data_IF_097061965131
#
_entry.id   IF_097061965131
#
_cell.length_a   1.000
_cell.length_b   1.000
_cell.length_c   1.000
_cell.angle_alpha   90.00
_cell.angle_beta   90.00
_cell.angle_gamma   90.00
#
_symmetry.space_group_name_H-M   'P 1'
#
loop_
_entity.id
_entity.type
_entity.pdbx_description
1 polymer ?
#
# COMPACT_ATOMS: atom_id res chain seq x y z
N UNK A 1 1.70 4.61 18.18
CA UNK A 1 1.00 3.64 18.31
C UNK A 1 0.32 3.38 17.10
N UNK A 2 0.13 1.85 16.54
CA UNK A 2 0.09 1.51 15.07
C UNK A 2 -0.97 2.41 14.29
N UNK A 3 -2.15 2.31 14.69
CA UNK A 3 -2.94 3.69 14.29
C UNK A 3 -2.70 4.63 13.98
N UNK A 4 -1.35 5.28 14.78
CA UNK A 4 -1.26 6.52 14.35
C UNK A 4 -0.15 6.56 13.59
N UNK A 5 0.52 5.41 13.05
CA UNK A 5 1.75 5.25 11.54
C UNK A 5 0.97 4.74 10.55
N UNK A 6 -0.60 4.69 10.75
CA UNK A 6 -1.54 4.67 9.69
C UNK A 6 -1.88 5.63 9.24
N UNK A 7 -2.22 6.30 10.07
CA UNK A 7 -2.46 8.17 9.88
C UNK A 7 -1.71 8.69 9.18
N UNK A 8 -0.88 8.15 9.01
CA UNK A 8 0.21 8.97 8.93
C UNK A 8 0.50 8.81 7.31
N UNK A 9 0.51 7.66 6.71
CA UNK A 9 0.52 7.04 6.01
C UNK A 9 -0.77 7.29 4.64
N UNK A 10 -2.04 7.42 5.37
CA UNK A 10 -3.45 7.98 5.23
C UNK A 10 -3.35 9.33 4.32
N UNK A 11 -2.66 9.95 5.67
CA UNK A 11 -2.31 11.84 5.16
C UNK A 11 -1.45 12.10 4.21
N UNK A 12 -0.11 11.19 3.29
CA UNK A 12 0.46 11.58 2.54
C UNK A 12 -0.14 11.23 0.98
N UNK A 13 -0.62 10.53 1.23
CA UNK A 13 -1.71 9.94 -0.08
C UNK A 13 -3.17 10.95 -0.26
N UNK A 14 -3.81 11.13 0.72
CA UNK A 14 -4.91 12.70 0.89
C UNK A 14 -4.30 13.25 0.75
N UNK A 15 -3.18 13.76 0.83
CA UNK A 15 -2.75 15.16 0.19
C UNK A 15 -2.65 15.20 -0.98
N UNK A 16 -2.69 14.26 -2.16
CA UNK A 16 -2.83 14.62 -3.59
C UNK A 16 -4.67 14.53 -3.72
N UNK A 17 -5.18 14.29 -3.00
CA UNK A 17 -6.92 13.70 -3.77
C UNK A 17 -7.37 15.36 -3.42
N UNK A 18 -8.45 15.68 -4.09
CA UNK A 18 -9.39 16.62 -3.94
C UNK A 18 -9.67 17.14 -2.69
N UNK A 19 -8.92 18.83 -2.05
CA UNK A 19 -9.09 19.19 -1.13
C UNK A 19 -7.78 19.34 -0.42
N UNK A 20 -7.06 18.08 -0.82
CA UNK A 20 -5.60 17.70 -0.43
C UNK A 20 -4.35 18.95 -0.77
N UNK A 21 -3.07 19.27 0.01
CA UNK A 21 -2.39 20.75 -0.38
C UNK A 21 -1.80 20.35 -2.04
N UNK A 22 -1.58 18.55 -2.17
CA UNK A 22 -1.10 18.72 -3.38
C UNK A 22 -1.77 18.21 -4.52
N UNK A 23 -3.45 18.59 -4.38
CA UNK A 23 -4.70 18.04 -4.87
C UNK A 23 -4.56 18.89 -6.68
N UNK A 24 -4.45 18.02 -7.84
CA UNK A 24 -4.56 18.22 -9.01
C UNK A 24 -2.94 18.01 -9.49
N UNK A 25 -2.17 17.83 -8.78
CA UNK A 25 -1.16 17.48 -9.03
C UNK A 25 -0.96 15.80 -10.37
N UNK A 26 -1.94 14.81 -9.81
CA UNK A 26 -1.67 13.87 -10.66
C UNK A 26 -3.41 13.63 -11.18
N UNK A 27 -4.03 13.15 -12.21
CA UNK A 27 -5.30 12.66 -12.50
C UNK A 27 -6.12 11.68 -10.86
N UNK A 28 -7.25 11.78 -11.01
CA UNK A 28 -7.41 11.01 -9.49
C UNK A 28 -7.14 9.63 -9.68
N UNK A 29 -8.00 9.29 -11.16
CA UNK A 29 -7.83 7.75 -11.09
C UNK A 29 -6.48 7.06 -11.17
N UNK A 30 -5.00 7.89 -10.88
CA UNK A 30 -3.84 6.88 -10.75
C UNK A 30 -3.81 7.29 -9.34
N UNK A 31 -4.45 7.74 -8.40
CA UNK A 31 -4.56 7.59 -6.77
C UNK A 31 -4.81 6.17 -6.77
N UNK A 32 -4.00 5.76 -5.70
CA UNK A 32 -4.89 4.41 -5.16
C UNK A 32 -5.85 4.89 -4.50
N UNK A 33 -6.88 3.34 -5.02
CA UNK A 33 -7.94 3.57 -4.45
C UNK A 33 -8.05 2.31 -2.87
N UNK A 34 -6.93 1.70 -2.29
CA UNK A 34 -6.58 0.84 -1.18
C UNK A 34 -4.92 1.18 -1.40
N UNK A 35 -4.53 0.51 0.22
CA UNK A 35 -3.40 0.64 0.60
C UNK A 35 -3.03 -0.54 1.20
N UNK A 36 -2.26 -1.09 1.08
CA UNK A 36 -1.69 -2.29 1.64
C UNK A 36 -0.15 -1.71 2.27
N UNK A 37 -0.16 -2.22 3.94
CA UNK A 37 1.04 -2.03 4.53
C UNK A 37 1.88 -3.55 4.47
N UNK A 38 3.06 -4.14 3.46
CA UNK A 38 3.68 -4.77 3.91
C UNK A 38 4.72 -5.23 4.88
N UNK A 39 4.75 -6.43 5.75
CA UNK A 39 5.05 -7.11 6.85
C UNK A 39 6.39 -7.49 6.50
N UNK A 40 6.82 -7.68 5.54
CA UNK A 40 8.35 -7.90 5.36
C UNK A 40 8.87 -6.62 4.03
N UNK A 41 9.93 -6.82 4.08
CA UNK A 41 10.71 -5.49 2.95
C UNK A 41 11.11 -6.41 2.08
N UNK A 42 10.94 -5.86 0.67
CA UNK A 42 11.50 -6.58 -0.72
C UNK A 42 12.93 -6.52 -0.90
N UNK A 43 13.16 -7.61 -0.72
CA UNK A 43 15.11 -8.03 -1.02
C UNK A 43 15.02 -9.24 -2.14
N UNK A 44 16.72 -8.77 -2.38
CA UNK A 44 16.94 -10.04 -3.56
C UNK A 44 16.81 -11.10 -2.75
N UNK A 45 16.64 -11.40 -1.54
CA UNK A 45 16.85 -12.79 -0.50
C UNK A 45 15.91 -13.70 -0.83
N UNK A 46 14.52 -12.86 -0.89
CA UNK A 46 13.00 -13.08 -1.13
C UNK A 46 12.74 -13.08 -2.47
N UNK A 47 13.10 -13.01 -3.04
CA UNK A 47 13.63 -13.02 -5.25
C UNK A 47 12.23 -11.51 -5.44
N UNK A 48 11.92 -10.66 -4.46
CA UNK A 48 10.85 -9.87 -4.94
C UNK A 48 11.56 -7.92 -5.46
N UNK A 49 13.45 -8.74 -5.25
CA UNK A 49 13.77 -7.45 -6.02
C UNK A 49 14.37 -8.49 -6.78
N UNK A 50 15.54 -8.12 -8.08
CA UNK A 50 16.30 -8.79 -9.03
C UNK A 50 17.77 -8.29 -8.41
N UNK A 51 18.71 -8.53 -8.67
CA UNK A 51 19.94 -8.30 -9.00
C UNK A 51 20.39 -6.66 -9.14
N UNK A 52 19.39 -5.66 -9.68
CA UNK A 52 19.66 -4.82 -9.72
C UNK A 52 18.54 -3.71 -9.06
N UNK A 53 17.94 -4.11 -7.83
CA UNK A 53 17.32 -3.43 -7.11
C UNK A 53 15.66 -3.61 -7.75
N UNK A 54 15.41 -3.66 -8.90
CA UNK A 54 13.80 -3.59 -9.01
C UNK A 54 12.94 -4.58 -8.76
N UNK A 55 11.96 -4.53 -8.75
CA UNK A 55 10.83 -4.77 -8.18
C UNK A 55 10.32 -5.94 -9.25
N UNK A 56 10.14 -7.27 -8.47
CA UNK A 56 9.79 -8.54 -9.71
C UNK A 56 8.16 -8.83 -9.29
N UNK A 57 7.82 -7.67 -9.94
CA UNK A 57 6.23 -7.50 -10.10
C UNK A 57 5.58 -8.98 -9.70
N UNK A 58 5.67 -9.92 -10.72
CA UNK A 58 4.91 -11.30 -10.88
C UNK A 58 5.42 -12.01 -9.21
N UNK A 59 6.40 -11.73 -8.48
CA UNK A 59 6.83 -11.81 -7.33
C UNK A 59 5.76 -11.77 -5.84
N UNK A 60 5.79 -10.81 -6.37
CA UNK A 60 5.27 -9.58 -5.12
C UNK A 60 3.72 -9.82 -5.17
N UNK A 61 3.01 -10.00 -6.12
CA UNK A 61 1.93 -10.23 -6.53
C UNK A 61 1.49 -11.34 -6.05
N UNK A 62 2.24 -12.12 -6.40
CA UNK A 62 1.82 -13.60 -5.84
C UNK A 62 1.98 -14.01 -4.40
N UNK A 63 3.22 -13.87 -3.79
CA UNK A 63 3.11 -13.54 -2.60
C UNK A 63 1.80 -12.70 -1.51
N UNK A 64 1.75 -11.67 -2.28
CA UNK A 64 0.57 -10.40 -1.63
C UNK A 64 -1.17 -10.82 -1.85
N UNK A 65 -1.01 -12.26 -2.70
CA UNK A 65 -2.30 -12.11 -3.51
C UNK A 65 -3.23 -12.42 -2.42
N UNK A 66 -3.47 -12.67 -1.55
CA UNK A 66 -4.60 -12.86 -0.65
C UNK A 66 -4.91 -11.06 -0.03
N UNK A 67 -3.68 -10.32 0.39
CA UNK A 67 -3.45 -9.42 0.41
C UNK A 67 -4.25 -8.46 -0.13
N UNK A 68 -4.05 -8.26 -2.11
CA UNK A 68 -4.57 -8.12 -3.22
C UNK A 68 -6.17 -8.24 -2.76
N UNK A 69 -6.40 -9.32 -2.72
CA UNK A 69 -7.96 -9.45 -2.93
C UNK A 69 -8.84 -9.19 -1.70
N UNK A 70 -8.33 -9.12 -0.62
CA UNK A 70 -8.52 -8.14 0.75
C UNK A 70 -8.96 -6.82 0.54
N UNK A 71 -7.94 -6.58 0.02
CA UNK A 71 -7.87 -4.97 -0.77
C UNK A 71 -9.00 -4.40 -1.63
N UNK A 72 -9.36 -5.55 -1.95
CA UNK A 72 -10.68 -5.12 -3.03
C UNK A 72 -12.25 -5.37 -2.42
N UNK A 73 -11.59 -5.83 -1.65
CA UNK A 73 -13.26 -5.70 -0.42
C UNK A 73 -13.88 -4.53 -0.24
N UNK A 74 -14.48 -4.49 0.94
CA UNK A 74 -15.46 -3.06 1.08
C UNK A 74 -14.27 -2.58 2.16
N UNK A 75 -14.26 -3.72 3.19
CA UNK A 75 -13.18 -3.60 4.25
C UNK A 75 -12.18 -3.62 4.51
N UNK A 76 -11.20 -4.14 3.81
CA UNK A 76 -9.61 -4.27 3.02
C UNK A 76 -9.62 -2.72 2.71
N UNK A 77 -10.61 -1.97 1.82
CA UNK A 77 -10.47 -0.65 1.24
C UNK A 77 -10.42 0.12 2.43
N UNK A 78 -10.14 -0.06 3.71
CA UNK A 78 -9.93 1.31 4.59
C UNK A 78 -8.63 0.97 5.00
N UNK A 79 -7.78 1.59 5.12
CA UNK A 79 -5.87 1.13 5.58
C UNK A 79 -6.20 1.32 6.61
N UNK A 80 -7.07 1.30 7.68
CA UNK A 80 -7.24 1.05 8.99
C UNK A 80 -8.04 -0.06 9.78
N UNK A 81 -7.91 -1.12 8.33
CA UNK A 81 -8.34 -2.56 8.40
C UNK A 81 -7.38 -3.23 9.64
N UNK A 82 -7.77 -4.42 10.27
CA UNK A 82 -6.82 -5.16 10.91
C UNK A 82 -5.52 -5.70 10.21
N UNK A 83 -5.49 -6.09 9.09
CA UNK A 83 -4.52 -6.52 8.65
C UNK A 83 -3.71 -5.55 8.30
N UNK A 84 -3.85 -4.41 7.85
CA UNK A 84 -2.74 -3.51 7.90
C UNK A 84 -2.32 -3.35 9.45
N UNK A 85 -3.00 -2.82 10.25
CA UNK A 85 -2.58 -3.02 11.79
C UNK A 85 -1.63 -4.10 12.37
N UNK A 86 -1.89 -5.24 11.43
CA UNK A 86 -1.11 -6.36 12.20
C UNK A 86 0.57 -6.11 11.21
N UNK A 87 0.21 -5.81 10.33
CA UNK A 87 2.00 -5.63 9.55
C UNK A 87 2.29 -4.58 10.52
N UNK A 88 2.41 -3.86 10.98
CA UNK A 88 2.99 -2.74 11.73
C UNK A 88 3.44 -3.09 13.06
#
# INVERSE_FOLDING_TARGET
>A
GKKAQLSIIKEEVDAYRPGGKKAGMFPERWLPASIIVGDTPFTEQNGMLNTTMKMVRGKVEKFYADRIEYAMTVEGKDIMNQKNIDSL
#
